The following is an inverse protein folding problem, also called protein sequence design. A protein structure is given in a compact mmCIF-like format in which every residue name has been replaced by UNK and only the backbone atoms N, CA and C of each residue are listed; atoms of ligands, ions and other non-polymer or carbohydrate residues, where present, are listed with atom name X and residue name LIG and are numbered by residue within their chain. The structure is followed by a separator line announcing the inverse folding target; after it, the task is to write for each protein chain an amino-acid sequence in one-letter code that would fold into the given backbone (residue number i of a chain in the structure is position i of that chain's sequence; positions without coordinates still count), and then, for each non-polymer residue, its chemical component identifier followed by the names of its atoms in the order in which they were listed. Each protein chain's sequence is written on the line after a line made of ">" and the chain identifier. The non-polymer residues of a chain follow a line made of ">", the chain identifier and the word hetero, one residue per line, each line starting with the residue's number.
data_IF_183331415050
#
_entry.id   IF_183331415050
#
_cell.length_a   1.000
_cell.length_b   1.000
_cell.length_c   1.000
_cell.angle_alpha   90.00
_cell.angle_beta   90.00
_cell.angle_gamma   90.00
#
_symmetry.space_group_name_H-M   'P 1'
#
loop_
_entity.id
_entity.type
_entity.pdbx_description
1 polymer ?
#
# COMPACT_ATOMS: atom_id res chain seq x y z
N UNK A 1 26.45 -8.32 -1.11
CA UNK A 1 26.42 -7.27 -1.61
C UNK A 1 24.99 -6.39 -1.07
N UNK A 2 24.50 -5.22 -0.26
CA UNK A 2 23.53 -4.88 0.80
C UNK A 2 22.89 -4.72 -0.96
N UNK A 3 21.20 -5.18 -1.42
CA UNK A 3 20.57 -4.52 -2.42
C UNK A 3 20.52 -2.97 -2.80
N UNK A 4 20.42 -2.75 -3.87
CA UNK A 4 20.12 -1.03 -4.63
C UNK A 4 18.39 -0.74 -3.69
N UNK A 5 18.10 -0.09 -3.98
CA UNK A 5 16.50 0.73 -3.19
C UNK A 5 16.89 1.66 -4.03
N UNK A 6 15.28 1.75 -4.76
CA UNK A 6 14.75 3.23 -5.60
C UNK A 6 13.81 3.99 -4.82
N UNK A 7 13.81 4.82 -4.10
CA UNK A 7 13.14 5.82 -2.71
C UNK A 7 12.23 6.73 -3.66
N UNK A 8 11.11 6.40 -3.74
CA UNK A 8 9.93 7.76 -4.30
C UNK A 8 10.17 8.57 -3.08
N UNK A 9 9.90 10.08 -3.07
CA UNK A 9 9.87 11.13 -1.77
C UNK A 9 8.77 11.94 -2.31
N UNK A 10 7.81 12.39 -1.11
CA UNK A 10 6.32 13.28 -0.99
C UNK A 10 7.06 14.81 -1.21
N UNK A 11 8.17 14.79 -0.22
CA UNK A 11 8.68 16.13 -0.36
C UNK A 11 10.71 15.92 0.26
N UNK A 12 10.77 16.91 0.00
CA UNK A 12 12.39 17.02 0.73
C UNK A 12 12.66 16.45 1.89
N UNK A 13 13.50 15.49 1.62
CA UNK A 13 14.20 15.13 2.92
C UNK A 13 15.63 15.72 3.56
N UNK A 14 15.14 16.32 4.24
CA UNK A 14 16.43 17.46 4.86
C UNK A 14 16.62 16.02 5.81
N UNK A 15 18.18 16.12 5.35
CA UNK A 15 19.60 15.38 6.38
C UNK A 15 19.63 13.49 5.85
N UNK A 16 20.75 13.35 6.17
CA UNK A 16 20.65 11.54 6.07
C UNK A 16 20.18 11.17 6.66
N UNK A 17 19.60 9.78 6.24
CA UNK A 17 18.85 8.53 7.32
C UNK A 17 20.03 7.60 7.95
N UNK A 18 20.21 7.64 9.39
CA UNK A 18 21.51 6.89 9.63
C UNK A 18 21.47 5.72 8.98
N UNK A 19 22.41 5.31 8.58
CA UNK A 19 23.03 3.79 7.74
C UNK A 19 22.82 3.71 6.42
N UNK A 20 22.14 4.77 5.84
CA UNK A 20 22.05 4.24 4.58
C UNK A 20 23.17 5.01 3.51
N UNK A 21 23.39 4.60 2.34
CA UNK A 21 24.35 5.18 1.56
C UNK A 21 23.39 5.54 0.62
N UNK A 22 23.19 7.09 0.28
CA UNK A 22 22.48 7.35 -0.86
C UNK A 22 23.47 7.61 -1.90
N UNK A 23 23.30 7.09 -3.31
CA UNK A 23 24.07 6.82 -4.50
C UNK A 23 23.67 7.80 -5.35
N UNK A 24 22.54 8.23 -5.37
CA UNK A 24 22.04 8.82 -6.66
C UNK A 24 20.79 9.88 -6.49
N UNK A 25 20.42 10.77 -6.76
CA UNK A 25 19.22 11.57 -6.60
C UNK A 25 19.33 11.90 -8.47
N UNK A 26 17.28 11.81 -8.19
CA UNK A 26 16.95 11.74 -9.60
C UNK A 26 15.98 12.58 -9.12
N UNK A 27 15.97 13.57 -10.12
CA UNK A 27 14.63 14.58 -10.28
C UNK A 27 13.52 13.98 -11.19
N UNK A 28 12.46 13.89 -10.62
CA UNK A 28 11.17 13.66 -11.55
C UNK A 28 10.48 14.36 -11.95
N UNK A 29 10.08 15.64 -11.22
CA UNK A 29 9.38 16.78 -11.53
C UNK A 29 9.84 18.10 -10.84
N UNK A 30 10.55 18.92 -12.34
CA UNK A 30 11.30 19.85 -11.66
C UNK A 30 10.13 20.56 -10.75
N UNK A 31 8.73 21.11 -11.00
CA UNK A 31 7.33 21.82 -11.06
C UNK A 31 7.08 21.16 -9.43
N UNK A 32 7.07 19.88 -8.82
CA UNK A 32 6.33 19.45 -8.27
C UNK A 32 6.90 18.58 -6.88
N UNK A 33 8.08 19.14 -7.00
CA UNK A 33 8.99 18.79 -5.68
C UNK A 33 9.42 17.11 -5.66
N UNK A 34 9.03 16.47 -6.52
CA UNK A 34 8.78 14.89 -6.32
C UNK A 34 10.64 14.28 -6.47
N UNK A 35 11.07 13.91 -5.66
CA UNK A 35 12.59 12.92 -6.23
C UNK A 35 12.78 11.54 -5.82
N UNK A 36 13.07 10.79 -7.03
CA UNK A 36 13.25 9.70 -6.73
C UNK A 36 15.42 9.18 -5.98
N UNK A 37 15.35 8.85 -4.54
CA UNK A 37 16.21 8.63 -4.63
C UNK A 37 17.07 7.19 -4.44
N UNK A 38 18.18 7.08 -4.85
CA UNK A 38 18.88 5.68 -5.07
C UNK A 38 19.52 5.52 -4.17
N UNK A 39 19.47 4.12 -3.10
CA UNK A 39 20.13 3.80 -2.04
C UNK A 39 20.89 2.20 -1.78
N UNK A 40 21.76 2.48 -1.40
CA UNK A 40 22.30 0.95 -0.61
C UNK A 40 21.55 0.92 0.84
N UNK A 41 20.46 0.11 1.11
CA UNK A 41 19.91 0.00 2.06
C UNK A 41 20.40 -1.56 3.20
N UNK A 42 20.82 -1.59 4.22
CA UNK A 42 20.38 -2.26 5.05
C UNK A 42 19.39 -2.67 5.69
N UNK A 43 18.51 -3.95 5.83
CA UNK A 43 17.62 -4.76 6.47
C UNK A 43 17.03 -3.23 6.97
N UNK A 44 17.57 -3.32 7.97
CA UNK A 44 17.26 -2.16 9.22
C UNK A 44 17.01 -0.80 8.48
N UNK A 45 17.85 -0.51 7.49
CA UNK A 45 17.35 0.70 7.17
C UNK A 45 16.71 1.00 6.15
N UNK A 46 15.83 -0.13 4.97
CA UNK A 46 14.55 -0.27 4.48
C UNK A 46 13.66 -0.27 5.51
N UNK A 47 13.42 -1.09 6.37
CA UNK A 47 12.08 -0.86 7.18
C UNK A 47 11.92 0.36 8.05
N UNK A 48 13.21 1.06 7.79
CA UNK A 48 12.69 2.57 8.64
C UNK A 48 12.83 3.71 7.49
N UNK A 49 13.17 3.41 6.29
CA UNK A 49 12.50 4.19 4.85
C UNK A 49 11.09 3.61 5.04
N UNK A 50 10.98 2.44 4.54
CA UNK A 50 8.86 2.55 4.05
C UNK A 50 8.47 2.47 5.42
N UNK A 51 8.79 2.72 6.63
CA UNK A 51 8.02 3.42 7.55
C UNK A 51 8.03 5.34 8.01
N UNK A 52 9.26 5.87 6.81
CA UNK A 52 9.14 6.87 7.18
C UNK A 52 7.75 7.80 6.24
N UNK A 53 7.33 9.14 6.90
CA UNK A 53 6.56 9.40 6.18
C UNK A 53 6.41 10.57 4.95
N UNK A 54 7.37 10.74 4.38
CA UNK A 54 7.55 11.48 3.01
C UNK A 54 8.66 10.36 2.52
N UNK A 55 8.34 9.12 2.82
CA UNK A 55 8.61 7.58 1.70
C UNK A 55 7.52 7.32 1.19
N UNK A 56 7.19 7.76 0.11
CA UNK A 56 5.86 7.37 -0.81
C UNK A 56 6.07 5.66 -1.01
N UNK A 57 7.16 5.38 -1.47
CA UNK A 57 7.69 3.81 -2.47
C UNK A 57 9.39 3.46 -1.44
N UNK A 58 9.84 2.37 -1.75
CA UNK A 58 10.66 1.63 -1.74
C UNK A 58 11.25 0.38 -2.24
N UNK A 59 11.66 0.66 -4.18
CA UNK A 59 11.40 -0.72 -4.41
C UNK A 59 12.70 -0.91 -4.27
N UNK A 60 13.13 -2.76 -4.74
CA UNK A 60 14.35 -3.06 -4.90
C UNK A 60 14.66 -2.91 -6.35
N UNK A 61 16.01 -2.69 -6.69
CA UNK A 61 16.41 -2.29 -7.66
C UNK A 61 16.41 -3.33 -8.52
N UNK A 62 15.33 -3.90 -9.47
CA UNK A 62 15.79 -4.96 -10.55
C UNK A 62 16.61 -4.53 -12.23
N UNK A 63 17.49 -5.71 -12.30
CA UNK A 63 18.13 -5.29 -13.14
C UNK A 63 19.65 -4.02 -13.28
N UNK A 64 19.75 -4.02 -14.51
CA UNK A 64 20.52 -2.61 -15.10
C UNK A 64 19.39 -1.22 -15.58
N UNK A 65 19.12 -0.96 -14.75
CA UNK A 65 18.07 0.14 -15.06
C UNK A 65 19.07 1.18 -15.69
N UNK A 66 18.92 1.31 -16.69
CA UNK A 66 19.61 2.55 -17.70
C UNK A 66 18.31 3.71 -17.48
N UNK A 67 18.39 4.13 -15.84
CA UNK A 67 17.87 5.54 -15.67
C UNK A 67 18.83 6.35 -15.88
N UNK A 68 18.61 7.71 -16.75
CA UNK A 68 19.71 8.22 -17.52
C UNK A 68 20.14 9.00 -16.10
N UNK A 69 21.46 9.06 -15.90
CA UNK A 69 22.02 10.12 -13.96
C UNK A 69 21.93 11.31 -14.87
N UNK A 70 21.11 12.25 -13.85
CA UNK A 70 20.90 13.05 -14.10
C UNK A 70 21.69 13.81 -13.18
N UNK A 71 22.37 13.65 -12.44
CA UNK A 71 23.50 14.15 -11.26
C UNK A 71 24.54 13.68 -11.39
N UNK A 72 25.96 13.84 -12.09
CA UNK A 72 27.18 13.66 -11.57
C UNK A 72 27.29 15.83 -10.99
N UNK A 73 27.68 15.58 -9.33
CA UNK A 73 28.94 16.26 -9.18
C UNK A 73 28.98 16.57 -7.52
N UNK A 74 29.87 17.15 -6.95
CA UNK A 74 31.33 16.55 -6.76
C UNK A 74 30.85 15.92 -4.65
N UNK A 75 31.79 15.53 -4.05
CA UNK A 75 32.36 15.56 -2.78
C UNK A 75 31.36 16.08 -1.78
N UNK A 76 30.47 16.67 -2.04
CA UNK A 76 30.51 17.79 -0.38
C UNK A 76 28.96 17.08 -0.44
N UNK A 77 28.61 17.25 1.16
CA UNK A 77 28.06 16.31 1.83
C UNK A 77 26.61 16.99 2.40
N UNK A 78 25.83 18.19 1.38
CA UNK A 78 25.09 19.26 1.56
C UNK A 78 24.01 19.03 0.52
N UNK A 79 22.90 18.39 0.74
CA UNK A 79 21.83 17.92 -0.33
C UNK A 79 21.16 19.17 -1.02
N UNK A 80 21.18 20.27 -0.41
CA UNK A 80 20.19 21.31 -0.55
C UNK A 80 20.96 22.02 -1.76
N UNK A 81 22.25 22.18 -2.28
CA UNK A 81 22.77 23.14 -2.77
C UNK A 81 23.00 22.15 -4.57
N UNK A 82 22.55 21.06 -4.67
CA UNK A 82 22.97 20.19 -5.40
C UNK A 82 21.56 20.09 -6.70
N UNK A 83 20.57 20.75 -6.57
CA UNK A 83 19.24 20.50 -7.49
C UNK A 83 19.22 21.85 -8.45
N UNK A 84 20.03 21.86 -9.38
CA UNK A 84 20.11 22.84 -10.49
C UNK A 84 20.78 21.39 -12.47
N UNK A 85 19.17 21.19 -12.47
CA UNK A 85 19.79 20.11 -13.64
C UNK A 85 18.75 20.73 -14.98
N UNK A 86 18.93 21.24 -16.20
CA UNK A 86 18.39 21.39 -17.00
C UNK A 86 18.25 20.26 -17.94
N UNK A 87 16.96 19.97 -18.24
CA UNK A 87 16.44 19.22 -19.61
C UNK A 87 17.47 17.73 -19.88
N UNK A 88 16.84 17.33 -19.18
CA UNK A 88 16.23 15.70 -20.46
C UNK A 88 15.16 15.10 -18.98
N UNK A 89 13.54 14.43 -19.38
CA UNK A 89 12.82 13.85 -19.04
C UNK A 89 13.43 11.95 -18.67
N UNK A 90 13.61 12.13 -17.35
CA UNK A 90 13.74 10.81 -16.89
C UNK A 90 11.72 10.25 -17.24
N UNK A 91 11.75 9.13 -18.34
CA UNK A 91 10.85 8.98 -18.25
C UNK A 91 10.17 7.84 -16.86
N UNK A 92 9.63 8.96 -16.21
CA UNK A 92 9.74 8.28 -14.95
C UNK A 92 8.39 7.58 -14.74
N UNK A 93 8.28 6.25 -14.68
CA UNK A 93 7.02 5.03 -14.99
C UNK A 93 6.22 5.51 -13.31
N UNK A 94 6.94 6.53 -12.52
CA UNK A 94 6.31 6.70 -11.68
C UNK A 94 6.27 8.25 -11.44
N UNK A 95 4.92 9.25 -10.98
CA UNK A 95 5.23 10.36 -10.76
C UNK A 95 3.96 10.95 -9.60
N UNK A 96 3.80 11.57 -8.93
CA UNK A 96 2.52 12.39 -7.92
C UNK A 96 1.66 13.37 -9.21
N UNK A 97 1.02 13.66 -9.25
CA UNK A 97 0.11 14.06 -9.93
C UNK A 97 -1.56 14.42 -9.45
N UNK A 98 -1.98 15.99 -9.20
CA UNK A 98 -2.94 16.44 -9.35
C UNK A 98 -4.04 16.62 -10.43
N UNK A 99 -5.42 15.48 -9.75
CA UNK A 99 -6.40 15.21 -10.55
C UNK A 99 -7.61 15.81 -10.10
N UNK A 100 -8.66 16.03 -10.61
CA UNK A 100 -10.09 16.81 -10.35
C UNK A 100 -10.50 15.57 -10.39
N UNK A 101 -11.14 15.02 -8.95
CA UNK A 101 -11.97 13.63 -8.63
C UNK A 101 -13.42 14.52 -8.56
N UNK A 102 -14.62 13.47 -8.59
CA UNK A 102 -16.16 14.19 -8.66
C UNK A 102 -16.54 12.79 -7.72
N UNK A 103 -17.05 13.08 -6.72
CA UNK A 103 -17.76 12.14 -5.89
C UNK A 103 -19.05 11.63 -6.77
N UNK A 104 -19.37 10.55 -7.19
CA UNK A 104 -20.79 9.87 -7.50
C UNK A 104 -21.67 10.27 -6.49
N UNK A 105 -22.80 10.89 -7.67
CA UNK A 105 -23.83 11.10 -7.08
C UNK A 105 -23.77 12.18 -5.89
N UNK A 106 -23.35 12.90 -5.78
CA UNK A 106 -22.78 14.06 -4.87
C UNK A 106 -22.71 15.19 -5.40
N UNK A 107 -22.00 14.99 -6.03
CA UNK A 107 -21.82 16.41 -6.76
C UNK A 107 -19.92 17.18 -6.43
N UNK A 108 -19.89 16.31 -5.14
CA UNK A 108 -18.75 17.07 -4.84
C UNK A 108 -17.56 17.20 -5.97
N UNK A 109 -16.22 18.07 -6.04
CA UNK A 109 -15.53 17.93 -6.86
C UNK A 109 -14.01 18.30 -5.86
N UNK A 110 -13.16 17.97 -5.71
CA UNK A 110 -11.91 18.03 -5.09
C UNK A 110 -10.59 17.47 -5.76
N UNK A 111 -9.45 18.67 -6.11
CA UNK A 111 -8.29 18.23 -6.70
C UNK A 111 -7.52 17.50 -5.73
N UNK A 112 -7.15 16.63 -6.11
CA UNK A 112 -6.23 15.32 -5.30
C UNK A 112 -4.90 15.13 -6.23
N UNK A 113 -3.93 14.61 -5.17
CA UNK A 113 -2.78 14.12 -5.55
C UNK A 113 -2.70 13.02 -5.13
N UNK A 114 -2.83 12.11 -6.50
CA UNK A 114 -2.44 10.42 -6.56
C UNK A 114 -0.98 10.27 -6.87
N UNK A 115 -0.60 9.02 -6.79
CA UNK A 115 0.58 8.56 -7.48
C UNK A 115 0.36 7.93 -8.88
N UNK A 116 0.62 8.48 -9.96
CA UNK A 116 0.83 7.28 -11.25
C UNK A 116 1.39 6.95 -11.06
N UNK A 117 1.60 5.26 -11.65
CA UNK A 117 2.04 4.44 -11.80
C UNK A 117 2.10 3.07 -12.79
N UNK A 118 2.85 3.41 -14.09
CA UNK A 118 2.47 2.61 -14.86
C UNK A 118 1.17 2.65 -15.72
N UNK A 119 0.79 3.76 -15.80
CA UNK A 119 -0.95 4.08 -16.51
C UNK A 119 -1.65 3.66 -15.53
N UNK A 120 -1.58 2.94 -13.89
CA UNK A 120 -2.73 3.51 -12.73
C UNK A 120 -2.23 4.54 -12.29
N UNK A 121 -3.67 4.94 -11.33
CA UNK A 121 -3.46 6.05 -9.95
C UNK A 121 -3.79 4.98 -8.98
N UNK A 122 -2.64 5.69 -7.69
CA UNK A 122 -2.86 5.26 -6.35
C UNK A 122 -3.15 6.41 -5.37
N UNK A 123 -3.23 5.62 -4.59
CA UNK A 123 -3.78 6.26 -2.90
C UNK A 123 -2.49 5.81 -2.34
N UNK A 124 -1.44 6.88 -1.81
CA UNK A 124 -0.09 6.66 -1.11
C UNK A 124 -0.95 6.97 0.21
N UNK A 125 -0.50 5.77 1.17
CA UNK A 125 -1.14 5.45 2.51
C UNK A 125 -0.02 6.09 3.48
N UNK A 126 -0.74 6.37 4.97
CA UNK A 126 0.09 6.36 5.94
C UNK A 126 1.03 5.38 6.71
N UNK A 127 1.77 5.92 7.10
CA UNK A 127 3.60 4.78 6.85
C UNK A 127 3.84 4.81 8.58
N UNK A 128 3.08 6.04 9.17
CA UNK A 128 3.26 5.70 11.10
C UNK A 128 2.60 4.60 11.42
N UNK A 129 0.83 4.40 11.16
CA UNK A 129 0.42 3.10 11.32
C UNK A 129 0.17 2.53 9.72
N UNK A 130 0.59 1.41 9.49
CA UNK A 130 0.31 0.55 8.49
C UNK A 130 -0.71 0.51 8.32
N UNK A 131 -1.69 0.50 7.21
CA UNK A 131 -2.47 -0.61 7.09
C UNK A 131 -2.49 -1.69 6.27
N UNK A 132 -3.08 -3.10 6.72
CA UNK A 132 -2.71 -4.16 7.07
C UNK A 132 -3.90 -5.02 6.72
N UNK A 133 -3.34 -6.56 6.64
CA UNK A 133 -4.83 -7.31 6.13
C UNK A 133 -3.96 -8.56 6.57
N UNK A 134 -4.51 -9.51 7.35
CA UNK A 134 -4.52 -10.76 7.46
C UNK A 134 -4.89 -12.32 7.54
N UNK A 135 -4.21 -12.90 7.64
CA UNK A 135 -4.98 -14.72 7.43
C UNK A 135 -4.06 -15.20 9.13
N UNK A 136 -5.06 -15.25 9.85
CA UNK A 136 -4.41 -15.92 10.76
C UNK A 136 -4.68 -17.78 11.03
N UNK A 137 -3.63 -17.92 10.90
CA UNK A 137 -3.43 -19.37 11.02
C UNK A 137 -3.85 -20.01 12.35
N UNK A 138 -4.57 -20.96 12.04
CA UNK A 138 -5.48 -22.09 13.28
C UNK A 138 -4.32 -22.71 13.70
N UNK A 139 -4.25 -22.53 15.37
CA UNK A 139 -3.24 -22.78 16.04
C UNK A 139 -2.99 -24.49 15.75
N UNK A 140 -4.18 -25.58 15.67
CA UNK A 140 -4.35 -26.58 14.64
C UNK A 140 -3.06 -27.28 13.51
N UNK A 141 -2.90 -26.53 12.63
CA UNK A 141 -2.33 -26.36 11.59
C UNK A 141 -0.54 -25.44 11.59
N UNK A 142 -0.16 -25.02 12.65
CA UNK A 142 0.91 -24.24 12.99
C UNK A 142 1.99 -25.35 12.34
N UNK A 143 3.04 -24.68 11.54
CA UNK A 143 4.17 -25.56 11.33
C UNK A 143 4.10 -26.24 9.82
N UNK A 144 2.53 -26.50 9.29
CA UNK A 144 2.40 -26.62 7.92
C UNK A 144 2.00 -25.44 7.37
N UNK A 145 1.74 -24.15 7.96
CA UNK A 145 1.59 -22.77 7.65
C UNK A 145 1.61 -21.97 8.37
N UNK A 146 1.59 -20.77 8.24
CA UNK A 146 1.81 -19.56 8.73
C UNK A 146 1.02 -18.45 8.93
N UNK A 147 1.03 -17.75 9.78
CA UNK A 147 -0.15 -16.61 10.16
C UNK A 147 0.39 -15.80 8.57
N UNK A 148 -0.37 -14.93 7.46
CA UNK A 148 -0.32 -14.29 6.45
C UNK A 148 -0.12 -12.92 7.23
N UNK A 149 0.60 -12.06 6.88
CA UNK A 149 0.36 -10.41 7.24
C UNK A 149 0.67 -9.49 5.67
N UNK A 150 0.29 -8.96 5.21
CA UNK A 150 0.00 -8.19 3.74
C UNK A 150 -0.16 -6.56 4.82
N UNK A 151 1.46 -6.09 4.70
CA UNK A 151 1.16 -4.45 4.99
C UNK A 151 1.18 -3.84 3.46
N UNK A 152 0.67 -2.56 3.43
CA UNK A 152 0.38 -1.86 2.09
C UNK A 152 0.49 -0.24 1.97
N UNK A 153 1.33 0.07 1.21
CA UNK A 153 1.83 1.12 1.47
C UNK A 153 1.04 2.64 0.44
N UNK A 154 0.94 1.81 -0.82
CA UNK A 154 -0.16 2.66 -1.30
C UNK A 154 -1.15 1.78 -2.20
N UNK A 155 -2.82 2.00 -2.44
CA UNK A 155 -3.42 0.95 -2.95
C UNK A 155 -4.17 1.76 -4.77
N UNK A 156 -4.17 0.68 -5.42
CA UNK A 156 -4.70 1.04 -6.67
C UNK A 156 -6.19 1.89 -6.49
N UNK A 157 -6.32 2.85 -7.03
CA UNK A 157 -7.73 3.54 -7.32
C UNK A 157 -8.23 4.25 -8.50
N UNK A 158 -9.12 3.60 -8.77
CA UNK A 158 -10.02 4.53 -10.05
C UNK A 158 -10.77 5.46 -9.57
N UNK A 159 -10.19 6.98 -10.03
CA UNK A 159 -10.73 8.53 -9.78
C UNK A 159 -12.32 8.33 -10.48
N UNK A 160 -12.29 7.82 -11.57
CA UNK A 160 -13.60 7.31 -12.20
C UNK A 160 -15.37 7.64 -11.35
N UNK A 161 -14.83 6.28 -10.59
CA UNK A 161 -16.06 5.72 -10.00
C UNK A 161 -15.60 5.61 -8.19
N UNK A 162 -14.62 5.99 -7.89
CA UNK A 162 -13.83 5.89 -6.63
C UNK A 162 -13.63 4.64 -5.63
N UNK A 163 -13.20 3.75 -6.85
CA UNK A 163 -13.12 2.24 -6.30
C UNK A 163 -11.66 1.83 -6.16
N UNK A 164 -11.23 1.10 -5.26
CA UNK A 164 -10.04 0.89 -4.84
C UNK A 164 -10.17 -0.97 -4.77
N UNK A 165 -9.02 -1.09 -6.04
CA UNK A 165 -8.76 -2.83 -6.64
C UNK A 165 -7.72 -3.13 -4.98
N UNK A 166 -8.52 -3.63 -4.24
CA UNK A 166 -7.86 -4.97 -2.95
C UNK A 166 -7.14 -5.85 -3.62
N UNK A 167 -6.78 -6.35 -4.83
CA UNK A 167 -6.03 -7.31 -4.89
C UNK A 167 -5.01 -6.78 -6.07
N UNK A 168 -4.77 -5.47 -5.77
CA UNK A 168 -3.27 -4.74 -6.81
C UNK A 168 -2.18 -4.71 -6.25
N UNK A 169 -1.26 -5.65 -5.29
CA UNK A 169 -0.28 -6.17 -4.41
C UNK A 169 1.02 -5.42 -4.94
N UNK A 170 0.87 -4.38 -5.68
CA UNK A 170 1.91 -3.50 -6.28
C UNK A 170 2.81 -2.93 -5.41
N UNK A 171 2.10 -2.06 -4.29
CA UNK A 171 2.73 -1.58 -3.33
C UNK A 171 2.55 -2.02 -2.07
N UNK A 172 3.21 -3.73 -1.80
CA UNK A 172 2.99 -3.93 -0.54
C UNK A 172 4.01 -5.01 -0.14
N UNK A 173 4.28 -5.44 1.19
CA UNK A 173 4.99 -6.47 1.94
C UNK A 173 4.25 -7.37 2.20
N UNK A 174 4.29 -8.44 2.21
CA UNK A 174 4.24 -9.76 2.92
C UNK A 174 4.58 -10.82 3.43
N UNK A 175 4.26 -11.48 4.19
CA UNK A 175 5.27 -12.88 5.08
C UNK A 175 4.17 -13.32 5.47
N UNK A 176 4.59 -14.53 5.83
CA UNK A 176 3.69 -15.85 5.98
C UNK A 176 3.64 -16.82 4.42
N UNK A 177 2.54 -18.14 5.11
CA UNK A 177 2.15 -18.96 3.58
C UNK A 177 1.02 -20.13 4.16
N UNK A 178 -0.09 -19.53 3.13
CA UNK A 178 -1.50 -20.20 3.78
C UNK A 178 -1.31 -21.25 3.06
N UNK A 179 -1.69 -23.11 3.06
CA UNK A 179 -1.68 -23.62 1.98
C UNK A 179 -3.34 -24.15 1.69
N UNK A 180 -3.83 -23.24 2.36
CA UNK A 180 -5.37 -23.50 2.38
C UNK A 180 -5.55 -22.70 1.13
N UNK A 181 -5.02 -21.51 0.84
CA UNK A 181 -5.35 -20.85 -0.36
C UNK A 181 -4.68 -20.71 -1.41
N UNK A 182 -3.63 -22.03 -1.66
CA UNK A 182 -2.45 -21.77 -2.53
C UNK A 182 -2.77 -22.16 -4.08
N UNK A 183 -4.04 -22.94 -4.48
CA UNK A 183 -4.80 -23.17 -5.50
C UNK A 183 -5.72 -22.09 -6.03
N UNK A 184 -6.14 -20.80 -4.80
CA UNK A 184 -7.41 -20.03 -5.63
C UNK A 184 -6.79 -18.59 -6.12
N UNK A 185 -5.65 -18.40 -6.28
CA UNK A 185 -4.49 -17.54 -7.30
C UNK A 185 -3.04 -17.77 -7.26
N UNK A 186 -2.62 -17.02 -8.32
CA UNK A 186 -1.09 -16.41 -8.06
C UNK A 186 -0.38 -16.01 -6.87
N UNK A 187 -1.03 -15.60 -5.91
CA UNK A 187 -1.14 -14.46 -4.33
C UNK A 187 -1.59 -15.20 -3.38
N UNK A 188 -2.55 -15.58 -3.64
CA UNK A 188 -3.58 -15.91 -2.55
C UNK A 188 -2.91 -16.93 -1.16
N UNK A 189 -1.75 -17.90 -1.46
CA UNK A 189 -0.95 -18.34 -0.74
C UNK A 189 0.05 -17.34 0.34
N UNK A 190 0.02 -16.35 -0.06
CA UNK A 190 1.13 -15.40 0.22
C UNK A 190 0.78 -14.07 0.99
N UNK A 191 -0.57 -13.76 0.22
CA UNK A 191 -0.93 -11.99 0.35
C UNK A 191 -2.40 -12.70 0.64
N UNK A 192 -3.29 -11.44 1.60
CA UNK A 192 -4.30 -10.73 1.83
C UNK A 192 -4.59 -9.81 0.99
N UNK A 193 -5.76 -9.26 0.51
CA UNK A 193 -6.48 -8.43 -0.34
C UNK A 193 -6.83 -7.04 0.55
N UNK A 194 -6.32 -6.12 -0.01
CA UNK A 194 -6.93 -5.14 1.04
C UNK A 194 -7.78 -4.78 1.72
N UNK A 195 -8.55 -4.35 2.91
CA UNK A 195 -9.43 -4.39 4.18
C UNK A 195 -10.21 -5.42 4.30
N UNK A 196 -9.45 -6.84 4.04
CA UNK A 196 -9.95 -8.02 4.02
C UNK A 196 -8.81 -8.89 5.18
N UNK A 197 -9.82 -9.66 5.98
CA UNK A 197 -8.83 -10.30 7.08
C UNK A 197 -9.34 -11.57 7.44
N UNK A 198 -8.90 -13.04 7.45
CA UNK A 198 -9.20 -14.35 7.35
C UNK A 198 -8.82 -15.01 8.89
N UNK A 199 -9.57 -16.17 9.09
CA UNK A 199 -9.10 -16.66 10.34
C UNK A 199 -9.84 -18.00 10.58
N UNK A 200 -9.34 -19.23 10.82
CA UNK A 200 -9.63 -20.36 10.77
C UNK A 200 -10.04 -21.49 12.22
N UNK A 201 -9.85 -20.61 13.10
CA UNK A 201 -9.27 -21.18 14.76
C UNK A 201 -10.75 -22.19 15.01
N UNK A 202 -11.80 -21.21 15.52
CA UNK A 202 -12.92 -22.12 16.02
C UNK A 202 -14.00 -20.76 16.14
N UNK A 203 -15.46 -21.40 15.82
CA UNK A 203 -16.74 -20.77 15.88
C UNK A 203 -16.72 -20.16 17.21
N UNK A 204 -16.79 -18.02 16.62
CA UNK A 204 -16.88 -16.91 17.58
C UNK A 204 -15.07 -16.67 18.01
N UNK A 205 -14.53 -16.68 17.06
CA UNK A 205 -13.17 -16.43 17.05
C UNK A 205 -12.95 -15.49 15.75
N UNK A 206 -12.65 -13.91 16.22
CA UNK A 206 -12.20 -13.29 15.61
C UNK A 206 -11.11 -13.07 15.39
N UNK A 207 -9.56 -13.07 15.07
CA UNK A 207 -7.84 -13.43 15.22
C UNK A 207 -7.20 -12.59 14.01
N UNK A 208 -8.34 -12.90 12.89
CA UNK A 208 -8.01 -12.28 11.86
C UNK A 208 -7.56 -10.60 12.12
N UNK A 209 -7.21 -9.92 11.48
CA UNK A 209 -7.12 -8.04 11.69
C UNK A 209 -6.71 -8.00 10.03
N UNK A 210 -7.74 -6.13 9.92
CA UNK A 210 -7.67 -5.52 8.69
C UNK A 210 -7.51 -4.13 9.52
N UNK A 211 -6.90 -2.79 9.09
CA UNK A 211 -6.91 -2.06 8.76
C UNK A 211 -6.66 -1.33 7.63
N UNK A 212 -7.66 -0.36 7.75
CA UNK A 212 -7.45 0.64 6.46
C UNK A 212 -7.59 2.01 6.92
N UNK A 213 -6.02 2.72 6.53
CA UNK A 213 -5.96 3.78 7.67
C UNK A 213 -5.44 4.81 5.92
N UNK A 214 -6.86 5.59 6.19
CA UNK A 214 -6.75 6.62 4.75
C UNK A 214 -6.62 8.37 5.38
N UNK A 215 -5.88 8.25 6.65
CA UNK A 215 -5.50 9.42 7.14
C UNK A 215 -4.83 10.58 6.25
N UNK A 216 -5.12 11.67 6.42
CA UNK A 216 -3.86 12.48 5.49
C UNK A 216 -4.15 12.63 4.02
N UNK A 217 -5.48 11.49 3.82
CA UNK A 217 -5.91 12.22 2.14
C UNK A 217 -6.71 12.56 2.39
N UNK A 218 -7.39 12.88 1.23
CA UNK A 218 -9.15 13.32 1.08
C UNK A 218 -10.37 12.22 0.72
N UNK A 219 -9.58 11.14 0.86
CA UNK A 219 -10.54 9.80 0.91
C UNK A 219 -11.57 9.18 2.41
N UNK A 220 -12.59 8.99 2.10
CA UNK A 220 -13.28 7.89 3.72
C UNK A 220 -13.57 6.55 2.96
N UNK A 221 -13.89 5.83 3.53
CA UNK A 221 -14.63 4.67 3.20
C UNK A 221 -15.76 4.47 3.27
N UNK A 222 -17.12 4.52 2.24
CA UNK A 222 -18.34 4.23 2.46
C UNK A 222 -18.98 3.66 3.66
N UNK A 223 -20.21 4.23 3.73
CA UNK A 223 -20.95 2.93 5.30
C UNK A 223 -21.40 1.54 4.01
N UNK A 224 -21.59 0.63 4.83
CA UNK A 224 -22.02 -0.51 4.97
C UNK A 224 -21.22 -0.92 3.50
N UNK A 225 -19.61 -1.33 3.83
CA UNK A 225 -18.99 -1.71 2.66
C UNK A 225 -17.93 -3.58 2.90
N UNK A 226 -18.72 -3.82 4.24
CA UNK A 226 -18.13 -5.21 4.37
C UNK A 226 -18.91 -5.95 5.03
N UNK A 227 -18.85 -7.09 4.84
CA UNK A 227 -19.34 -8.40 5.30
C UNK A 227 -18.89 -9.56 5.55
N UNK A 228 -19.98 -10.14 6.44
CA UNK A 228 -18.98 -11.59 6.89
C UNK A 228 -19.12 -13.03 5.94
N UNK A 229 -18.45 -13.51 5.93
CA UNK A 229 -19.05 -14.93 5.03
C UNK A 229 -17.83 -15.91 5.78
N UNK A 230 -18.15 -17.42 5.14
CA UNK A 230 -17.81 -18.50 5.37
C UNK A 230 -17.75 -19.34 6.34
N UNK A 231 -17.28 -20.11 6.82
CA UNK A 231 -18.28 -20.92 8.00
C UNK A 231 -17.60 -20.65 8.98
N UNK A 232 -19.20 -20.71 9.59
CA UNK A 232 -19.22 -20.33 11.24
C UNK A 232 -18.78 -18.74 11.31
N UNK A 233 -18.57 -17.63 10.55
CA UNK A 233 -18.07 -16.46 10.36
C UNK A 233 -17.69 -15.59 11.51
N UNK A 234 -16.69 -15.07 11.77
CA UNK A 234 -17.46 -14.14 13.29
C UNK A 234 -16.35 -13.17 12.91
N UNK A 235 -16.25 -11.66 13.48
CA UNK A 235 -15.60 -10.38 13.55
C UNK A 235 -16.34 -9.10 14.04
N UNK A 236 -16.07 -7.76 13.04
CA UNK A 236 -16.67 -7.18 13.82
C UNK A 236 -15.72 -6.02 12.63
N UNK A 237 -16.28 -4.10 12.31
CA UNK A 237 -15.77 -3.44 11.52
C UNK A 237 -16.33 -2.15 12.47
N UNK A 238 -15.61 -1.36 12.66
CA UNK A 238 -15.30 -0.11 13.42
C UNK A 238 -14.88 1.15 12.42
N UNK A 239 -15.73 2.35 12.19
CA UNK A 239 -15.19 3.54 11.78
C UNK A 239 -15.09 4.22 12.61
N UNK A 240 -14.21 4.98 12.31
CA UNK A 240 -13.56 6.06 13.19
C UNK A 240 -12.78 7.23 12.45
N UNK A 241 -12.44 8.23 13.15
CA UNK A 241 -11.77 9.34 12.32
C UNK A 241 -12.50 9.99 11.10
N UNK A 242 -13.72 10.19 11.18
CA UNK A 242 -14.57 10.65 9.73
C UNK A 242 -14.59 9.35 9.12
N UNK A 243 -14.21 8.05 9.43
CA UNK A 243 -14.37 7.19 8.29
C UNK A 243 -13.11 6.92 7.58
N UNK A 244 -12.14 7.55 7.89
CA UNK A 244 -10.69 7.01 7.03
C UNK A 244 -10.28 6.39 7.74
N UNK A 245 -10.43 5.89 9.19
CA UNK A 245 -9.94 4.78 9.62
C UNK A 245 -10.41 3.88 10.01
N UNK A 246 -10.63 2.74 9.26
CA UNK A 246 -11.59 1.85 9.95
C UNK A 246 -10.40 0.33 10.23
N UNK A 247 -10.96 -0.07 11.26
CA UNK A 247 -10.42 -1.32 12.46
C UNK A 247 -11.55 -2.70 11.89
N UNK A 248 -11.18 -3.65 11.12
CA UNK A 248 -12.25 -4.76 10.99
C UNK A 248 -11.00 -5.88 11.80
N UNK A 249 -12.15 -6.46 12.43
CA UNK A 249 -11.77 -8.25 13.02
C UNK A 249 -12.66 -9.47 12.12
N UNK A 250 -12.02 -10.37 11.78
CA UNK A 250 -12.76 -11.11 11.02
C UNK A 250 -12.44 -12.86 11.34
N UNK A 251 -12.49 -14.09 11.25
CA UNK A 251 -12.34 -15.12 10.77
C UNK A 251 -13.44 -16.30 11.33
N UNK A 252 -13.18 -17.29 12.68
CA UNK A 252 -14.27 -17.70 13.13
C UNK A 252 -14.00 -19.51 12.45
N UNK A 253 -14.61 -20.02 12.23
CA UNK A 253 -14.09 -21.44 11.61
C UNK A 253 -14.37 -21.85 10.68
N UNK A 254 -13.07 -21.11 9.54
CA UNK A 254 -13.22 -20.83 8.25
C UNK A 254 -14.13 -19.33 7.75
N UNK A 255 -13.93 -18.57 8.51
CA UNK A 255 -14.40 -17.18 7.92
C UNK A 255 -13.87 -16.03 8.13
N UNK A 256 -14.78 -14.98 7.08
CA UNK A 256 -13.70 -13.77 6.97
C UNK A 256 -14.61 -12.91 6.70
N UNK A 257 -13.77 -11.40 7.26
CA UNK A 257 -14.32 -10.22 6.84
C UNK A 257 -13.88 -9.63 5.12
N UNK A 258 -14.22 -9.26 4.63
CA UNK A 258 -14.45 -8.98 3.42
C UNK A 258 -15.36 -7.58 2.68
N UNK A 259 -14.37 -6.87 1.98
CA UNK A 259 -15.84 -5.62 1.05
C UNK A 259 -16.81 -6.60 0.40
N UNK A 260 -17.85 -5.92 0.02
CA UNK A 260 -19.29 -6.53 0.20
C UNK A 260 -19.01 -7.68 -1.09
N UNK A 261 -18.85 -7.18 -2.10
CA UNK A 261 -18.20 -7.87 -3.25
C UNK A 261 -17.51 -9.26 -3.28
N UNK A 262 -16.70 -8.91 -2.59
CA UNK A 262 -15.74 -9.85 -2.24
C UNK A 262 -16.19 -10.64 -1.37
N UNK A 263 -16.55 -10.36 -0.54
CA UNK A 263 -16.83 -11.46 0.41
C UNK A 263 -18.14 -12.41 0.12
N UNK A 264 -19.27 -12.47 -0.87
CA UNK A 264 -19.27 -13.45 -1.37
C UNK A 264 -19.16 -15.03 -2.10
N UNK A 265 -17.75 -14.89 -1.88
CA UNK A 265 -16.73 -16.03 -2.14
C UNK A 265 -15.70 -16.12 -1.48
N UNK A 266 -15.46 -17.29 -1.20
CA UNK A 266 -13.80 -17.33 -0.88
C UNK A 266 -12.35 -16.98 -1.84
N UNK A 267 -12.87 -16.92 -3.25
CA UNK A 267 -11.84 -17.25 -4.52
C UNK A 267 -11.78 -15.45 -4.46
N UNK A 268 -12.78 -14.65 -4.89
CA UNK A 268 -13.13 -13.14 -4.49
C UNK A 268 -12.32 -12.44 -3.33
N UNK A 269 -12.78 -13.22 -2.06
CA UNK A 269 -11.86 -13.12 -0.60
C UNK A 269 -10.43 -13.14 -0.63
N UNK A 270 -9.93 -13.91 -1.32
CA UNK A 270 -8.66 -14.20 -1.44
C UNK A 270 -7.71 -13.25 -2.54
N UNK A 271 -8.39 -13.31 -3.33
CA UNK A 271 -7.61 -12.61 -4.85
C UNK A 271 -7.87 -11.38 -5.04
N UNK A 272 -9.17 -10.80 -4.25
CA UNK A 272 -9.44 -9.34 -4.30
C UNK A 272 -10.02 -8.83 -5.66
N UNK A 273 -9.75 -7.61 -6.00
CA UNK A 273 -10.41 -6.99 -7.11
C UNK A 273 -11.10 -5.71 -6.65
N UNK A 274 -11.74 -4.67 -7.55
CA UNK A 274 -12.33 -3.33 -7.90
C UNK A 274 -13.47 -3.94 -6.60
N UNK A 275 -13.46 -3.77 -5.43
CA UNK A 275 -14.62 -3.78 -4.56
C UNK A 275 -14.79 -2.61 -2.99
N UNK A 276 -13.83 -1.81 -2.58
CA UNK A 276 -13.61 -1.43 -1.71
C UNK A 276 -14.46 0.29 -2.49
N UNK A 277 -15.26 0.67 -1.93
CA UNK A 277 -16.03 2.23 -2.66
C UNK A 277 -15.29 3.13 -1.70
N UNK A 278 -14.87 3.90 -2.34
CA UNK A 278 -14.76 5.15 -1.08
C UNK A 278 -15.40 6.53 -1.41
N UNK A 279 -15.37 6.93 -0.53
CA UNK A 279 -15.99 8.57 -1.01
C UNK A 279 -15.00 9.37 -1.08
N UNK A 280 -15.68 11.11 -0.93
CA UNK A 280 -14.59 12.15 -0.68
C UNK A 280 -14.92 12.75 1.10
N UNK A 281 -13.66 12.90 1.64
CA UNK A 281 -14.11 14.01 2.64
C UNK A 281 -14.04 15.34 2.39
N UNK A 282 -15.60 15.83 2.39
CA UNK A 282 -16.01 17.32 2.54
C UNK A 282 -15.86 18.04 3.81
#
# INVERSE_FOLDING_TARGET
>A
MDPEYLVLLRDHLTGPLHGSQLRHVYAIDHDQNSHVLLFHLSTTALRKMRAHPYVALVEAKQGATDLPKVCNSPTDNNLSTRLQCSGKEIAVSARFIDIAVEQPNAGGRRTVTLLEYKGGFYIALPTDNPSVSTYKCPTRLQGTMSDIVTTWFAIRFNPQDLTVNTGDYTFVTSTGYNTHHKDMGPDAATHVPFATCFGCEASQRDDGRAVVDLHGTPFVVLDNQFKFAGYFAYGTWTYSNNAQLVDLTGGGYCGWTAPLAAADNENMACNGGWHLQLGLLL
#
